data_IF_473207024273
#
_entry.id   IF_473207024273
#
_cell.length_a   1.000
_cell.length_b   1.000
_cell.length_c   1.000
_cell.angle_alpha   90.00
_cell.angle_beta   90.00
_cell.angle_gamma   90.00
#
_symmetry.space_group_name_H-M   'P 1'
#
loop_
_entity.id
_entity.type
_entity.pdbx_description
1 polymer ?
#
# COMPACT_ATOMS: atom_id res chain seq x y z
N UNK A 1 1.13 12.22 -6.96
CA UNK A 1 1.87 13.34 -6.07
C UNK A 1 1.54 14.81 -5.18
N UNK A 2 -0.05 15.23 -5.57
CA UNK A 2 -0.79 16.07 -4.96
C UNK A 2 -1.27 15.33 -3.38
N UNK A 3 -1.50 14.39 -3.58
CA UNK A 3 -2.18 13.81 -2.45
C UNK A 3 -1.04 12.94 -1.29
N UNK A 4 0.07 12.75 -1.73
CA UNK A 4 1.43 11.99 -0.73
C UNK A 4 1.87 13.93 -0.40
N UNK A 5 1.92 15.02 -1.62
CA UNK A 5 2.06 16.38 -1.05
C UNK A 5 1.28 16.81 0.53
N UNK A 6 0.12 16.46 0.42
CA UNK A 6 -1.08 17.22 1.43
C UNK A 6 -0.77 15.72 2.17
N UNK A 7 -0.65 14.84 2.66
CA UNK A 7 -0.40 13.80 3.24
C UNK A 7 1.43 14.45 4.12
N UNK A 8 1.98 14.27 3.45
CA UNK A 8 3.10 14.90 4.28
C UNK A 8 3.19 16.21 4.80
N UNK A 9 3.04 17.41 4.22
CA UNK A 9 2.66 18.71 4.94
C UNK A 9 1.62 18.38 6.09
N UNK A 10 0.97 17.88 6.31
CA UNK A 10 -0.69 17.62 7.50
C UNK A 10 0.69 16.63 8.57
N UNK A 11 1.32 16.20 8.29
CA UNK A 11 2.35 15.34 9.36
C UNK A 11 3.70 15.95 9.76
N UNK A 12 4.17 17.13 9.02
CA UNK A 12 5.67 17.54 9.10
C UNK A 12 6.47 16.67 8.19
N UNK A 13 5.98 15.91 7.57
CA UNK A 13 7.29 15.27 6.68
C UNK A 13 7.91 16.02 5.92
N UNK A 14 9.35 16.56 6.03
CA UNK A 14 10.24 16.85 5.13
C UNK A 14 10.37 16.18 4.12
N UNK A 15 10.13 15.08 3.50
CA UNK A 15 10.22 14.12 2.07
C UNK A 15 9.13 13.73 1.63
N UNK A 16 8.43 14.00 0.29
CA UNK A 16 7.29 13.53 0.23
C UNK A 16 7.70 12.55 -0.66
N UNK A 17 6.88 11.32 -0.41
CA UNK A 17 7.40 9.93 -1.34
C UNK A 17 6.02 9.43 -0.95
N UNK A 18 5.24 9.32 -2.08
CA UNK A 18 4.20 8.63 -2.55
C UNK A 18 3.82 7.08 -2.15
N UNK A 19 2.93 6.95 -1.28
CA UNK A 19 2.87 5.58 -0.71
C UNK A 19 1.58 5.27 -1.44
N UNK A 20 1.20 3.84 -1.17
CA UNK A 20 -0.13 3.18 -2.27
C UNK A 20 -1.05 3.89 -1.80
N UNK A 21 -1.35 4.41 -0.40
CA UNK A 21 -2.55 5.13 0.33
C UNK A 21 -2.44 6.37 -0.59
N UNK A 22 -1.90 6.82 -0.98
CA UNK A 22 -1.89 8.38 -1.64
C UNK A 22 -2.78 8.20 -3.16
N UNK A 23 -2.78 6.61 -3.58
CA UNK A 23 -3.88 6.66 -4.71
C UNK A 23 -5.34 6.55 -4.59
N UNK A 24 -5.54 6.34 -3.16
CA UNK A 24 -6.73 6.53 -3.57
C UNK A 24 -7.40 8.05 -4.00
N UNK A 25 -7.20 8.87 -3.87
CA UNK A 25 -6.94 10.47 -4.44
C UNK A 25 -7.15 10.31 -5.90
N UNK A 26 -7.01 9.42 -6.99
CA UNK A 26 -6.87 9.29 -7.94
C UNK A 26 -8.14 9.37 -8.80
N UNK A 27 -8.87 8.19 -8.35
CA UNK A 27 -10.32 8.75 -8.68
C UNK A 27 -10.90 9.68 -8.56
N UNK A 28 -10.89 10.57 -7.49
CA UNK A 28 -11.64 11.79 -7.55
C UNK A 28 -10.77 12.95 -8.39
N UNK A 29 -9.54 12.55 -8.29
CA UNK A 29 -8.63 13.50 -9.49
C UNK A 29 -9.00 13.21 -10.89
N UNK A 30 -9.31 11.91 -11.55
CA UNK A 30 -9.26 11.82 -12.85
C UNK A 30 -10.95 11.44 -13.94
N UNK A 31 -11.94 11.76 -12.28
CA UNK A 31 -13.27 11.81 -12.62
C UNK A 31 -14.07 13.19 -13.34
N UNK A 32 -14.03 12.60 -14.18
CA UNK A 32 -14.72 13.87 -15.56
C UNK A 32 -13.34 14.62 -16.65
N UNK A 33 -12.11 13.67 -16.20
CA UNK A 33 -11.11 13.94 -17.05
C UNK A 33 -10.66 12.72 -18.05
N UNK A 34 -11.37 11.61 -17.66
CA UNK A 34 -11.38 10.55 -18.56
C UNK A 34 -12.46 10.32 -19.16
N UNK A 35 -12.41 9.68 -20.57
CA UNK A 35 -13.88 9.33 -21.27
C UNK A 35 -13.73 7.92 -21.88
N UNK A 36 -14.40 7.18 -20.92
CA UNK A 36 -14.74 5.88 -21.39
C UNK A 36 -15.74 5.54 -22.02
N UNK A 37 -15.45 4.79 -22.89
CA UNK A 37 -16.06 4.93 -24.19
C UNK A 37 -17.82 4.01 -23.45
N UNK A 38 -18.95 4.39 -24.38
CA UNK A 38 -20.69 4.28 -23.68
C UNK A 38 -20.84 2.99 -23.56
N UNK A 39 -20.34 2.26 -23.52
CA UNK A 39 -20.59 0.76 -22.77
C UNK A 39 -20.45 0.33 -21.59
N UNK A 40 -20.36 1.55 -20.81
CA UNK A 40 -19.60 1.43 -19.35
C UNK A 40 -20.00 2.66 -18.18
N UNK A 41 -20.90 3.79 -19.03
CA UNK A 41 -21.75 4.64 -18.09
C UNK A 41 -22.14 4.02 -16.23
N UNK A 42 -21.36 4.61 -15.56
CA UNK A 42 -21.45 4.46 -14.38
C UNK A 42 -20.66 3.41 -13.22
N UNK A 43 -19.89 2.95 -14.11
CA UNK A 43 -18.21 1.75 -13.92
C UNK A 43 -17.10 2.20 -13.95
N UNK A 44 -17.22 3.74 -14.29
CA UNK A 44 -15.98 4.24 -14.67
C UNK A 44 -15.14 4.04 -13.35
N UNK A 45 -15.46 4.63 -12.01
CA UNK A 45 -14.27 4.29 -10.53
C UNK A 45 -14.05 3.04 -10.65
N UNK A 46 -14.67 1.98 -10.71
CA UNK A 46 -14.81 0.80 -10.83
C UNK A 46 -13.43 0.36 -11.72
N UNK A 47 -13.14 0.30 -12.92
CA UNK A 47 -12.26 0.53 -13.91
C UNK A 47 -11.03 1.12 -13.49
N UNK A 48 -11.03 2.27 -12.82
CA UNK A 48 -9.97 2.92 -12.65
C UNK A 48 -9.39 2.34 -11.38
N UNK A 49 -10.09 1.57 -10.65
CA UNK A 49 -10.03 0.63 -9.22
C UNK A 49 -9.44 -0.23 -9.76
N UNK A 50 -9.98 -0.99 -9.83
CA UNK A 50 -9.43 -2.68 -11.17
C UNK A 50 -7.85 -2.02 -11.82
N UNK A 51 -7.76 -1.10 -12.44
CA UNK A 51 -6.36 -0.92 -13.19
C UNK A 51 -5.37 -0.68 -12.22
N UNK A 52 -5.47 0.39 -11.28
CA UNK A 52 -4.69 0.65 -9.84
C UNK A 52 -4.44 -0.84 -9.53
N UNK A 53 -5.08 -1.36 -8.70
CA UNK A 53 -4.73 -2.69 -8.38
C UNK A 53 -4.03 -3.85 -9.46
N UNK A 54 -4.61 -3.98 -10.56
CA UNK A 54 -3.97 -4.05 -11.57
C UNK A 54 -1.98 -3.77 -11.77
N UNK A 55 -2.20 -2.81 -11.76
CA UNK A 55 -0.73 -2.00 -11.64
C UNK A 55 0.19 -1.78 -10.37
N UNK A 56 -0.90 -1.97 -9.10
CA UNK A 56 0.07 -2.08 -8.02
C UNK A 56 0.69 -3.88 -7.97
N UNK A 57 -0.03 -4.94 -8.11
CA UNK A 57 0.10 -6.28 -8.28
C UNK A 57 1.12 -6.68 -9.32
N UNK A 58 1.16 -5.45 -10.33
CA UNK A 58 2.49 -6.04 -11.24
C UNK A 58 3.52 -5.31 -11.02
N UNK A 59 3.79 -4.22 -10.27
CA UNK A 59 4.68 -3.85 -9.49
C UNK A 59 5.20 -4.61 -8.80
N UNK A 60 4.47 -5.08 -7.54
CA UNK A 60 4.80 -5.88 -6.46
C UNK A 60 5.24 -7.20 -7.28
N UNK A 61 5.01 -7.97 -8.05
CA UNK A 61 4.89 -8.98 -8.79
C UNK A 61 6.96 -8.92 -9.66
N UNK A 62 7.29 -8.08 -9.81
CA UNK A 62 8.18 -7.54 -10.25
C UNK A 62 9.42 -7.20 -9.14
N UNK A 63 9.11 -7.58 -7.91
CA UNK A 63 10.10 -7.65 -6.84
C UNK A 63 9.94 -9.11 -6.22
N UNK A 64 8.47 -9.35 -6.17
CA UNK A 64 8.20 -10.89 -5.14
C UNK A 64 7.68 -11.92 -6.09
N UNK A 65 8.47 -13.05 -5.68
CA UNK A 65 7.44 -14.30 -5.63
C UNK A 65 6.59 -14.52 -4.53
N UNK A 66 5.05 -15.33 -4.49
CA UNK A 66 4.72 -15.21 -3.22
C UNK A 66 5.55 -15.87 -1.91
N UNK A 67 6.50 -17.07 -2.75
CA UNK A 67 7.30 -17.89 -1.76
C UNK A 67 8.66 -17.61 -1.04
N UNK A 68 9.03 -16.11 -1.48
CA UNK A 68 9.86 -15.34 -0.82
C UNK A 68 9.37 -14.93 0.35
N UNK A 69 8.03 -14.41 0.43
CA UNK A 69 7.12 -13.76 1.42
C UNK A 69 6.35 -14.71 2.40
N UNK A 70 7.01 -16.00 2.80
CA UNK A 70 6.18 -17.18 3.49
C UNK A 70 6.81 -17.00 4.50
N UNK A 71 7.77 -16.39 5.35
CA UNK A 71 7.59 -15.85 6.21
C UNK A 71 6.62 -14.64 7.48
N UNK A 72 6.58 -13.94 5.74
CA UNK A 72 5.86 -12.39 6.65
C UNK A 72 4.81 -12.88 6.44
N UNK A 73 3.85 -13.82 5.59
CA UNK A 73 2.84 -14.30 5.40
C UNK A 73 2.62 -15.33 6.89
N UNK A 74 3.49 -15.79 7.52
CA UNK A 74 3.07 -16.79 8.85
C UNK A 74 3.13 -16.33 10.04
N UNK A 75 3.93 -14.98 10.01
CA UNK A 75 3.51 -13.60 11.05
C UNK A 75 2.12 -13.64 10.67
N UNK A 76 1.78 -13.23 10.35
CA UNK A 76 0.31 -12.88 9.81
C UNK A 76 -0.73 -13.91 10.25
N UNK A 77 -0.48 -15.08 9.88
CA UNK A 77 -1.01 -15.96 10.65
C UNK A 77 -0.44 -16.44 11.75
N UNK A 78 -0.26 -16.11 12.47
CA UNK A 78 0.83 -16.06 14.07
C UNK A 78 -0.38 -15.25 15.11
N UNK A 79 -1.01 -13.57 14.17
CA UNK A 79 -1.55 -13.00 14.97
C UNK A 79 -0.89 -11.34 14.55
N UNK A 80 -0.06 -11.47 13.82
CA UNK A 80 0.46 -9.57 13.55
C UNK A 80 -1.11 -9.01 12.57
N UNK A 81 -0.85 -7.93 12.92
CA UNK A 81 -1.85 -6.91 12.80
C UNK A 81 -0.78 -5.83 12.53
N UNK A 82 -0.75 -5.73 11.10
CA UNK A 82 -0.57 -4.16 10.74
C UNK A 82 -1.95 -2.84 9.93
N UNK A 83 -1.01 -1.70 10.43
CA UNK A 83 -2.34 -0.39 10.23
C UNK A 83 -1.16 -0.03 9.15
N UNK A 84 -1.35 0.81 7.89
CA UNK A 84 -1.32 1.69 7.24
C UNK A 84 -2.41 2.22 6.97
N UNK A 85 -2.01 3.94 6.25
CA UNK A 85 -2.91 4.97 5.66
C UNK A 85 -2.09 6.71 5.96
N UNK A 86 -2.88 7.18 5.13
CA UNK A 86 -2.88 8.66 5.31
C UNK A 86 -3.14 9.58 6.77
N UNK A 87 -3.63 8.56 7.50
CA UNK A 87 -3.60 9.03 9.25
C UNK A 87 -2.04 8.33 10.06
N UNK A 88 -1.00 7.95 9.42
CA UNK A 88 0.34 7.21 9.67
C UNK A 88 1.40 7.68 9.51
N UNK A 89 2.17 8.40 10.44
CA UNK A 89 3.48 9.00 10.56
C UNK A 89 4.31 8.07 10.02
N UNK A 90 5.77 8.74 9.12
CA UNK A 90 6.66 7.68 8.76
C UNK A 90 7.40 7.00 9.93
N UNK A 91 7.23 7.52 11.40
CA UNK A 91 8.03 6.77 12.39
C UNK A 91 7.41 5.94 13.09
N UNK A 92 5.65 5.89 12.74
CA UNK A 92 4.79 4.28 13.10
C UNK A 92 5.09 3.18 11.93
N UNK A 93 5.36 3.53 10.89
CA UNK A 93 5.65 2.35 10.01
C UNK A 93 7.06 2.29 10.46
N UNK A 94 8.22 2.87 10.71
CA UNK A 94 9.42 2.54 11.12
C UNK A 94 9.37 1.29 12.62
N UNK A 95 8.97 1.96 13.61
CA UNK A 95 8.49 1.26 14.42
C UNK A 95 7.81 -0.13 14.78
N UNK A 96 7.08 0.29 13.52
CA UNK A 96 6.09 -1.07 13.46
C UNK A 96 7.13 -2.61 12.71
N UNK A 97 7.84 -2.04 11.78
CA UNK A 97 8.70 -2.69 11.29
C UNK A 97 10.15 -3.34 12.24
N UNK A 98 10.27 -3.28 13.65
CA UNK A 98 10.93 -3.34 14.48
C UNK A 98 10.41 -4.56 15.15
N UNK A 99 9.32 -4.77 15.07
CA UNK A 99 8.21 -5.93 15.74
C UNK A 99 7.85 -6.88 14.92
N UNK A 100 8.15 -6.80 13.32
CA UNK A 100 8.06 -7.87 12.25
C UNK A 100 9.42 -7.76 11.47
N UNK A 101 10.52 -9.13 11.92
CA UNK A 101 11.34 -9.04 11.48
C UNK A 101 11.20 -9.27 9.63
N UNK A 102 10.41 -10.10 9.11
CA UNK A 102 10.47 -10.92 8.43
C UNK A 102 9.88 -9.92 6.98
N UNK A 103 8.90 -8.85 7.59
CA UNK A 103 8.45 -7.90 6.78
C UNK A 103 9.49 -6.73 6.52
N UNK A 104 10.92 -6.60 7.26
CA UNK A 104 11.78 -5.72 7.29
C UNK A 104 12.61 -6.18 6.35
N UNK A 105 12.84 -7.29 5.61
CA UNK A 105 14.35 -8.48 5.08
C UNK A 105 13.13 -8.17 3.70
N UNK A 106 11.73 -7.87 3.52
CA UNK A 106 10.74 -7.95 2.02
C UNK A 106 11.10 -6.51 1.74
N UNK A 107 10.70 -5.70 2.72
CA UNK A 107 10.71 -4.01 2.73
C UNK A 107 12.01 -3.55 1.93
N UNK A 108 13.22 -4.23 2.62
CA UNK A 108 14.53 -3.73 2.27
C UNK A 108 14.60 -4.01 0.37
N UNK A 109 13.91 -5.49 0.13
CA UNK A 109 13.93 -5.54 -1.53
C UNK A 109 13.21 -4.75 -2.41
N UNK A 110 12.61 -3.85 -1.96
CA UNK A 110 11.58 -2.88 -2.06
C UNK A 110 12.41 -1.85 -2.65
N UNK A 111 13.25 -1.60 -1.63
CA UNK A 111 14.09 -0.78 -1.25
C UNK A 111 15.11 -0.36 -0.10
N UNK A 112 16.28 -0.31 -0.54
CA UNK A 112 17.51 -0.65 0.19
C UNK A 112 17.86 0.94 0.70
N UNK A 113 16.92 1.12 1.46
CA UNK A 113 17.02 2.54 2.13
C UNK A 113 16.94 2.95 3.27
N UNK A 114 17.26 3.81 4.51
CA UNK A 114 17.00 3.87 5.71
C UNK A 114 16.19 5.27 5.54
N UNK A 115 15.74 5.77 4.50
CA UNK A 115 14.65 7.01 4.74
C UNK A 115 13.37 6.32 5.10
N UNK A 116 12.82 6.76 6.11
CA UNK A 116 11.28 6.45 6.73
C UNK A 116 10.39 6.67 5.48
N UNK A 117 10.23 7.92 4.95
CA UNK A 117 9.12 7.93 3.80
C UNK A 117 9.31 6.59 2.73
N UNK A 118 10.84 6.23 1.86
CA UNK A 118 11.08 5.73 1.38
C UNK A 118 10.41 4.04 1.85
N UNK A 119 10.75 3.58 3.36
CA UNK A 119 10.27 2.78 4.14
C UNK A 119 8.71 2.82 4.50
N UNK A 120 8.07 3.76 4.58
CA UNK A 120 6.37 3.60 4.23
C UNK A 120 5.87 3.17 3.09
N UNK A 121 6.48 3.88 2.23
CA UNK A 121 5.90 3.59 0.64
C UNK A 121 6.68 1.79 0.75
N UNK A 122 7.33 1.53 0.54
CA UNK A 122 7.76 -0.19 0.70
C UNK A 122 6.15 -0.72 1.45
N UNK A 123 7.10 -0.67 2.67
CA UNK A 123 5.71 -1.43 3.44
C UNK A 123 4.15 -1.44 3.09
N UNK A 124 3.99 -0.35 2.43
CA UNK A 124 2.69 -0.30 2.18
C UNK A 124 2.16 -0.62 0.64
N UNK A 125 3.59 -1.11 -0.47
CA UNK A 125 3.24 -1.89 -1.34
C UNK A 125 3.38 -3.44 -1.30
N UNK A 126 4.40 -4.23 0.02
CA UNK A 126 4.09 -5.09 0.07
C UNK A 126 3.03 -5.74 0.47
N UNK A 127 2.27 -5.36 1.78
CA UNK A 127 0.90 -5.57 2.16
C UNK A 127 -0.14 -5.32 1.38
N UNK A 128 -0.38 -4.92 0.27
CA UNK A 128 -1.34 -4.36 -0.66
C UNK A 128 -0.77 -5.55 -1.74
N UNK A 129 0.78 -5.87 -2.44
CA UNK A 129 0.90 -7.20 -3.26
C UNK A 129 0.50 -8.59 -2.74
N UNK A 130 0.47 -8.35 -1.20
CA UNK A 130 0.52 -9.91 -0.62
C UNK A 130 -1.14 -9.62 -0.39
N UNK A 131 -1.96 -8.88 -0.06
CA UNK A 131 -3.47 -8.54 0.36
C UNK A 131 -4.03 -8.88 -1.29
N UNK A 132 -3.51 -8.24 -2.51
CA UNK A 132 -3.83 -8.68 -4.36
C UNK A 132 -3.59 -10.05 -4.20
N UNK A 133 -2.53 -10.57 -3.72
CA UNK A 133 -2.46 -12.32 -4.42
C UNK A 133 -3.19 -13.09 -3.60
N UNK A 134 -4.13 -12.56 -2.59
CA UNK A 134 -5.14 -13.08 -1.58
C UNK A 134 -4.29 -14.02 -0.68
N UNK A 135 -3.68 -13.64 0.18
CA UNK A 135 -2.36 -13.88 1.23
C UNK A 135 -2.38 -13.72 2.35
N UNK A 136 -3.31 -12.01 2.64
CA UNK A 136 -3.55 -11.28 3.61
C UNK A 136 -4.96 -10.67 3.21
N UNK A 137 -5.68 -10.72 4.42
CA UNK A 137 -7.23 -9.84 4.33
C UNK A 137 -6.49 -8.50 4.79
N UNK A 138 -7.72 -7.58 4.38
CA UNK A 138 -7.52 -6.32 4.18
C UNK A 138 -8.71 -5.59 4.75
N UNK A 139 -8.90 -5.00 5.61
CA UNK A 139 -10.11 -3.94 6.16
C UNK A 139 -9.45 -2.41 6.07
N UNK A 140 -10.22 -2.10 5.01
CA UNK A 140 -10.17 -0.37 4.95
C UNK A 140 -11.57 0.11 5.69
N UNK A 141 -11.00 1.28 6.21
CA UNK A 141 -12.20 2.46 7.33
C UNK A 141 -11.84 3.76 7.20
N UNK A 142 -12.03 4.68 5.91
CA UNK A 142 -11.59 6.07 6.20
C UNK A 142 -10.06 6.24 5.58
N UNK A 143 -9.23 6.73 6.12
CA UNK A 143 -7.86 6.99 5.96
C UNK A 143 -7.12 5.74 6.15
N UNK A 144 -7.60 4.41 6.80
CA UNK A 144 -6.78 3.21 7.47
C UNK A 144 -7.12 2.24 6.63
N UNK A 145 -6.15 1.37 6.84
CA UNK A 145 -6.21 -0.11 6.16
C UNK A 145 -5.57 -0.97 7.17
N UNK A 146 -6.56 -2.09 7.47
CA UNK A 146 -5.44 -2.72 8.43
C UNK A 146 -5.34 -4.46 7.64
N UNK A 147 -4.06 -4.49 7.57
CA UNK A 147 -3.66 -5.87 7.03
C UNK A 147 -3.62 -6.86 8.46
N UNK A 148 -4.09 -8.16 8.45
CA UNK A 148 -3.95 -9.47 9.26
C UNK A 148 -3.96 -10.56 8.37
N UNK A 149 -3.88 -12.18 9.22
CA UNK A 149 -3.39 -12.98 8.56
C UNK A 149 -5.03 -13.65 7.87
N UNK A 150 -5.26 -14.59 7.14
CA UNK A 150 -6.63 -14.84 6.61
C UNK A 150 -7.40 -15.38 7.60
N UNK A 151 -6.82 -16.34 8.93
CA UNK A 151 -7.72 -17.03 9.35
C UNK A 151 -8.46 -18.45 8.72
#
# INVERSE_FOLDING_TARGET
VANATRRALSRGETHVVPRVSDLDALVASTSGKIEIESMDDGRESMIIESMLRQSILEVFRGHFTTEELRAVVEGFENGVVVHTGDDLGVDQYVSMLETVPALKDAVAEVADSQDPAVVACAVELVLEGLHLNKRLNKDAVGARATYRGRG
#
